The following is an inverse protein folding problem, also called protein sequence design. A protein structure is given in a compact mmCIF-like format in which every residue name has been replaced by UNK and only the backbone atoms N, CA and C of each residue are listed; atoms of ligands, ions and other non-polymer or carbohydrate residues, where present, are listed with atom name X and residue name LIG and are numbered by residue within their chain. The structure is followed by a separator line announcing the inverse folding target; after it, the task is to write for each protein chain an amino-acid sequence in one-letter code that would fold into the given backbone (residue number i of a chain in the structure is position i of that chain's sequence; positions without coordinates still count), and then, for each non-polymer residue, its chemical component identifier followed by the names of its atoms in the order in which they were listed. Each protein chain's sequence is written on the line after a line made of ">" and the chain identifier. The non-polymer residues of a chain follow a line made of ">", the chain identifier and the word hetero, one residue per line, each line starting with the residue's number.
data_IF_506510357531
#
_entry.id   IF_506510357531
#
_cell.length_a   1.000
_cell.length_b   1.000
_cell.length_c   1.000
_cell.angle_alpha   90.00
_cell.angle_beta   90.00
_cell.angle_gamma   90.00
#
_symmetry.space_group_name_H-M   'P 1'
#
loop_
_entity.id
_entity.type
_entity.pdbx_description
1 polymer ?
#
# COMPACT_ATOMS: atom_id res chain seq x y z
N UNK A 1 3.53 -12.05 10.92
CA UNK A 1 2.00 -10.90 11.11
C UNK A 1 1.37 -11.18 10.33
N UNK A 2 0.09 -11.93 10.24
CA UNK A 2 -0.80 -11.64 8.79
C UNK A 2 -1.76 -10.24 9.10
N UNK A 3 -2.73 -10.33 8.08
CA UNK A 3 -3.30 -8.83 7.70
C UNK A 3 -4.40 -8.37 8.94
N UNK A 4 -4.32 -9.61 9.85
CA UNK A 4 -5.65 -9.40 11.31
C UNK A 4 -4.59 -8.52 12.17
N UNK A 5 -3.24 -9.40 12.61
CA UNK A 5 -2.34 -8.85 13.17
C UNK A 5 -2.12 -7.94 12.89
N UNK A 6 -1.79 -7.45 12.23
CA UNK A 6 -1.28 -6.57 11.43
C UNK A 6 -2.29 -5.05 11.70
N UNK A 7 -4.15 -5.45 11.32
CA UNK A 7 -5.17 -4.36 11.78
C UNK A 7 -5.01 -3.96 12.99
N UNK A 8 -4.61 -5.28 14.01
CA UNK A 8 -4.80 -5.04 15.95
C UNK A 8 -3.50 -4.51 15.90
N UNK A 9 -2.42 -4.50 15.39
CA UNK A 9 -1.22 -3.69 16.03
C UNK A 9 -1.52 -2.69 15.51
N UNK A 10 -1.70 -1.97 14.27
CA UNK A 10 -1.94 -0.65 13.97
C UNK A 10 -3.03 -0.16 15.03
N UNK A 11 -4.63 -0.74 15.21
CA UNK A 11 -5.77 -0.27 16.39
C UNK A 11 -4.53 0.43 17.51
N UNK A 12 -4.17 -0.83 18.26
CA UNK A 12 -3.17 -0.87 19.81
C UNK A 12 -2.73 0.63 19.59
N UNK A 13 -1.97 0.54 18.83
CA UNK A 13 -0.64 1.39 18.06
C UNK A 13 -1.73 3.02 17.90
N UNK A 14 -2.68 3.32 17.52
CA UNK A 14 -3.25 4.63 17.82
C UNK A 14 -3.70 5.39 18.75
N UNK A 15 -4.69 3.86 19.14
CA UNK A 15 -5.04 4.26 20.73
C UNK A 15 -4.31 4.04 21.73
N UNK A 16 -2.87 4.15 21.41
CA UNK A 16 -2.16 4.00 22.83
C UNK A 16 -1.16 5.51 22.40
N UNK A 17 -0.56 5.48 21.63
CA UNK A 17 0.17 6.56 20.57
C UNK A 17 -0.38 7.71 19.86
N UNK A 18 -1.32 7.04 19.76
CA UNK A 18 -1.79 8.41 18.57
C UNK A 18 -2.75 9.03 18.92
N UNK A 19 -3.75 8.73 20.22
CA UNK A 19 -4.92 9.13 21.10
C UNK A 19 -5.85 8.89 20.21
N UNK A 20 -6.21 9.22 18.74
CA UNK A 20 -7.24 8.61 17.63
C UNK A 20 -7.18 8.55 16.11
N UNK A 21 -7.48 7.93 15.35
CA UNK A 21 -7.74 8.13 14.33
C UNK A 21 -7.88 9.15 14.27
N UNK A 22 -7.44 9.96 12.23
CA UNK A 22 -7.80 11.28 11.75
C UNK A 22 -9.03 10.90 11.46
N UNK A 23 -9.96 11.89 10.83
CA UNK A 23 -10.88 11.51 10.21
C UNK A 23 -10.81 10.81 8.84
N UNK A 24 -11.85 9.95 7.77
CA UNK A 24 -11.54 9.42 6.71
C UNK A 24 -11.19 10.30 5.86
N UNK A 25 -11.54 11.46 5.41
CA UNK A 25 -11.00 12.15 4.65
C UNK A 25 -9.41 12.82 4.40
N UNK A 26 -9.37 12.74 6.46
CA UNK A 26 -7.89 13.25 6.28
C UNK A 26 -6.87 12.14 6.18
N UNK A 27 -7.66 10.92 6.61
CA UNK A 27 -6.41 9.92 5.86
C UNK A 27 -6.25 9.48 4.46
N UNK A 28 -7.46 9.66 4.05
CA UNK A 28 -7.34 10.09 2.46
C UNK A 28 -6.35 10.78 2.01
N UNK A 29 -6.37 11.94 2.28
CA UNK A 29 -5.70 12.65 1.81
C UNK A 29 -3.80 12.32 2.11
N UNK A 30 -3.82 12.05 3.11
CA UNK A 30 -2.47 11.48 3.70
C UNK A 30 -2.00 10.33 2.89
N UNK A 31 -3.30 9.22 2.71
CA UNK A 31 -2.87 7.87 1.70
C UNK A 31 -2.41 8.34 0.33
N UNK A 32 -2.63 9.84 0.01
CA UNK A 32 -2.15 10.32 -1.30
C UNK A 32 -0.82 10.84 -1.43
N UNK A 33 -0.53 11.36 -0.10
CA UNK A 33 0.51 11.91 0.12
C UNK A 33 1.68 11.13 -0.15
N UNK A 34 1.83 9.84 0.91
CA UNK A 34 2.55 8.30 0.86
C UNK A 34 2.49 8.11 -0.42
N UNK A 35 1.39 7.77 -1.48
CA UNK A 35 1.41 7.42 -2.56
C UNK A 35 2.56 8.48 -3.12
N UNK A 36 2.54 9.42 -3.36
CA UNK A 36 3.11 10.83 -3.89
C UNK A 36 4.56 10.62 -3.31
N UNK A 37 4.85 9.95 -2.41
CA UNK A 37 6.46 9.80 -1.93
C UNK A 37 7.17 8.96 -2.43
N UNK A 38 6.07 7.63 -2.01
CA UNK A 38 6.74 6.32 -3.24
C UNK A 38 7.10 6.74 -4.36
N UNK A 39 5.85 7.15 -5.49
CA UNK A 39 5.96 7.71 -6.89
C UNK A 39 7.12 8.19 -6.80
N UNK A 40 7.47 9.25 -6.11
CA UNK A 40 8.87 9.76 -6.12
C UNK A 40 9.94 9.05 -5.82
N UNK A 41 10.13 8.05 -5.01
CA UNK A 41 11.00 6.99 -4.97
C UNK A 41 11.53 6.21 -6.36
N UNK A 42 10.08 5.64 -6.60
CA UNK A 42 9.76 4.29 -7.91
C UNK A 42 10.33 5.41 -9.52
N UNK A 43 10.11 6.55 -9.54
CA UNK A 43 10.41 7.53 -10.52
C UNK A 43 11.86 7.80 -10.83
N UNK A 44 12.19 7.75 -9.51
CA UNK A 44 13.91 7.87 -9.24
C UNK A 44 14.85 6.84 -9.47
N UNK A 45 14.79 5.72 -9.15
CA UNK A 45 14.89 4.29 -8.81
C UNK A 45 15.07 3.48 -10.33
N UNK A 46 13.70 3.20 -10.86
CA UNK A 46 13.30 3.07 -11.83
C UNK A 46 12.88 3.25 -13.14
N UNK A 47 12.45 4.81 -13.15
CA UNK A 47 12.40 5.72 -13.94
C UNK A 47 13.82 6.79 -14.70
N UNK A 48 13.41 7.68 -15.32
CA UNK A 48 14.53 8.37 -16.31
C UNK A 48 15.00 9.78 -15.09
N UNK A 49 14.17 9.48 -13.70
CA UNK A 49 14.97 11.00 -13.27
C UNK A 49 15.67 10.39 -12.54
N UNK A 50 16.71 11.58 -12.05
CA UNK A 50 17.89 11.16 -11.09
C UNK A 50 17.35 11.90 -9.64
N UNK A 51 18.23 10.88 -8.97
CA UNK A 51 17.88 11.91 -7.18
C UNK A 51 18.98 12.75 -7.02
N UNK A 52 18.24 13.71 -6.43
CA UNK A 52 19.36 14.85 -5.85
C UNK A 52 20.16 14.76 -4.95
N UNK A 53 20.83 15.46 -4.66
CA UNK A 53 21.69 16.02 -3.70
C UNK A 53 21.03 15.31 -2.34
N UNK A 54 21.25 14.39 -1.46
CA UNK A 54 21.03 14.27 0.13
C UNK A 54 19.61 13.22 0.02
N UNK A 55 18.78 12.97 -1.07
CA UNK A 55 17.90 12.21 -0.98
C UNK A 55 18.22 10.58 -0.99
N UNK A 56 17.41 9.62 -0.24
CA UNK A 56 17.54 8.66 0.04
C UNK A 56 17.31 7.44 -1.10
N UNK A 57 17.23 6.62 -1.32
CA UNK A 57 16.23 5.27 -1.91
C UNK A 57 15.84 4.39 -0.57
N UNK A 58 14.81 5.23 0.02
CA UNK A 58 14.00 5.02 0.84
C UNK A 58 12.75 4.02 0.23
N UNK A 59 12.86 2.93 -0.40
CA UNK A 59 11.29 2.63 -1.07
C UNK A 59 10.55 1.78 -0.23
N UNK A 60 11.61 1.21 0.83
CA UNK A 60 10.54 -0.06 1.82
C UNK A 60 9.83 0.78 2.76
N UNK A 61 10.46 2.54 3.07
CA UNK A 61 9.72 2.99 4.12
C UNK A 61 8.17 3.79 3.58
N UNK A 62 8.87 3.76 2.17
CA UNK A 62 7.25 4.65 1.64
C UNK A 62 6.47 3.54 1.34
N UNK A 63 6.41 2.54 1.07
CA UNK A 63 6.02 1.25 0.55
C UNK A 63 5.39 1.04 2.27
N UNK A 64 6.03 1.00 3.28
CA UNK A 64 5.21 0.58 4.52
C UNK A 64 4.31 1.96 5.20
N UNK A 65 4.99 3.12 4.57
CA UNK A 65 3.67 4.56 4.49
C UNK A 65 2.47 4.09 4.41
N UNK A 66 2.27 3.69 3.33
CA UNK A 66 1.27 3.59 2.46
C UNK A 66 0.46 2.50 2.55
N UNK A 67 0.86 1.22 3.23
CA UNK A 67 0.40 0.46 3.70
C UNK A 67 -0.39 0.84 5.31
N UNK A 68 0.35 1.57 6.29
CA UNK A 68 -0.14 2.09 7.24
C UNK A 68 -1.53 2.63 6.90
N UNK A 69 -1.09 3.89 6.60
CA UNK A 69 -2.24 4.34 6.14
C UNK A 69 -3.51 3.80 5.33
N UNK A 70 -3.48 2.87 4.57
CA UNK A 70 -4.09 2.11 4.18
C UNK A 70 -4.85 1.09 5.38
N UNK A 71 -4.37 0.91 6.13
CA UNK A 71 -4.77 0.07 7.63
C UNK A 71 -5.45 0.31 8.22
N UNK A 72 -5.40 2.24 8.32
CA UNK A 72 -5.62 2.94 9.09
C UNK A 72 -7.25 3.33 8.77
N UNK A 73 -7.19 3.87 7.43
CA UNK A 73 -8.61 3.47 6.79
C UNK A 73 -9.39 2.65 6.78
N UNK A 74 -9.18 1.27 6.84
CA UNK A 74 -9.54 -0.03 6.82
C UNK A 74 -10.16 -0.44 7.96
N UNK A 75 -9.71 -0.13 8.91
CA UNK A 75 -9.90 -0.03 10.44
C UNK A 75 -11.07 1.12 10.69
N UNK A 76 -10.95 2.01 10.18
CA UNK A 76 -11.88 3.34 10.57
C UNK A 76 -13.31 2.74 9.87
N UNK A 77 -13.25 2.37 8.86
CA UNK A 77 -14.18 1.70 7.78
C UNK A 77 -14.88 0.42 8.50
N UNK A 78 -14.17 -0.13 9.04
CA UNK A 78 -14.71 -1.67 9.45
C UNK A 78 -14.22 -2.56 8.47
N UNK A 79 -13.64 -2.58 7.10
CA UNK A 79 -12.60 -3.48 6.56
C UNK A 79 -12.15 -4.22 6.77
N UNK A 80 -12.70 -5.44 6.63
CA UNK A 80 -11.69 -6.34 6.90
C UNK A 80 -10.57 -6.79 5.73
N UNK A 81 -9.12 -6.58 5.78
CA UNK A 81 -8.46 -6.46 4.86
C UNK A 81 -7.95 -7.96 4.10
N UNK A 82 -8.35 -9.00 5.32
CA UNK A 82 -7.66 -10.37 4.82
C UNK A 82 -8.52 -10.86 4.23
N UNK A 83 -9.79 -10.68 4.76
CA UNK A 83 -11.15 -11.47 3.73
C UNK A 83 -10.75 -10.53 2.46
N UNK A 84 -10.56 -9.05 2.41
CA UNK A 84 -11.10 -8.46 1.42
C UNK A 84 -9.67 -8.72 -0.10
N UNK A 85 -8.46 -8.97 0.76
CA UNK A 85 -7.78 -9.44 -0.29
C UNK A 85 -7.73 -10.75 -1.09
N UNK A 86 -8.02 -12.39 0.37
CA UNK A 86 -8.52 -13.24 -0.15
C UNK A 86 -9.81 -13.11 -1.37
N UNK A 87 -10.59 -12.62 -1.10
CA UNK A 87 -11.95 -12.16 -2.35
C UNK A 87 -11.23 -11.70 -3.33
N UNK A 88 -10.32 -10.90 -3.30
CA UNK A 88 -9.37 -10.01 -4.75
C UNK A 88 -8.77 -11.04 -4.94
N UNK A 89 -7.76 -11.82 -4.89
CA UNK A 89 -7.46 -12.89 -5.40
C UNK A 89 -8.14 -13.97 -5.73
N UNK A 90 -9.11 -14.34 -5.42
CA UNK A 90 -9.96 -15.52 -5.96
C UNK A 90 -11.00 -14.56 -7.64
N UNK A 91 -10.70 -13.44 -7.32
CA UNK A 91 -11.53 -12.35 -8.22
C UNK A 91 -10.60 -12.55 -9.61
N UNK A 92 -9.70 -12.35 -9.02
CA UNK A 92 -8.30 -11.82 -10.33
C UNK A 92 -8.30 -12.87 -11.04
N UNK A 93 -7.75 -14.17 -10.14
CA UNK A 93 -7.57 -15.72 -10.53
C UNK A 93 -8.69 -16.26 -11.41
N UNK A 94 -10.22 -15.87 -11.27
CA UNK A 94 -10.65 -16.88 -12.41
C UNK A 94 -10.90 -15.41 -13.49
N UNK A 95 -10.72 -13.83 -13.43
CA UNK A 95 -10.62 -13.55 -14.51
C UNK A 95 -9.14 -13.71 -15.14
N UNK A 96 -8.13 -13.55 -14.68
CA UNK A 96 -6.84 -13.74 -15.40
C UNK A 96 -6.28 -14.94 -15.61
N UNK A 97 -6.75 -16.02 -15.10
CA UNK A 97 -6.05 -17.46 -15.66
C UNK A 97 -5.41 -17.37 -16.98
N UNK A 98 -5.94 -17.19 -17.75
CA UNK A 98 -5.60 -17.49 -19.36
C UNK A 98 -5.06 -15.81 -20.45
N UNK A 99 -5.75 -14.54 -19.41
CA UNK A 99 -5.50 -13.34 -19.83
C UNK A 99 -4.13 -13.08 -20.57
N UNK A 100 -2.91 -13.19 -19.89
CA UNK A 100 -1.79 -12.97 -19.68
C UNK A 100 -0.76 -14.22 -20.42
N UNK A 101 -0.84 -15.11 -20.09
CA UNK A 101 0.18 -16.53 -20.50
C UNK A 101 0.71 -16.02 -21.46
N UNK A 102 -0.14 -15.61 -22.82
CA UNK A 102 0.77 -16.01 -24.66
C UNK A 102 1.17 -14.24 -25.02
N UNK A 103 0.75 -13.61 -23.70
CA UNK A 103 1.50 -12.42 -24.22
C UNK A 103 2.72 -12.31 -24.12
N UNK A 104 3.56 -11.95 -25.50
CA UNK A 104 4.54 -12.27 -25.51
C UNK A 104 5.74 -10.76 -25.05
N UNK A 105 4.97 -9.70 -24.72
CA UNK A 105 5.33 -8.39 -23.91
C UNK A 105 6.06 -8.61 -22.70
N UNK A 106 5.60 -9.82 -21.86
CA UNK A 106 5.47 -9.93 -20.70
C UNK A 106 6.72 -11.02 -20.42
N UNK A 107 7.36 -11.84 -21.08
CA UNK A 107 8.24 -12.77 -21.40
C UNK A 107 9.23 -12.44 -22.20
N UNK A 108 9.80 -11.24 -22.27
CA UNK A 108 10.81 -10.89 -22.99
C UNK A 108 11.73 -9.80 -21.87
N UNK A 109 12.69 -10.26 -21.49
CA UNK A 109 14.03 -9.55 -21.01
C UNK A 109 14.38 -8.15 -21.30
#
# INVERSE_FOLDING_TARGET
>A
MDLTELQTAVDAWIKTYGVKYFGELTNMAILTEEVGELARVMARKYGDQSFKEGEKDNLADEMADVLWVLVCLANQTGVDLNSAISNNFAKKTARDVNRHKKNPKLFKD
#
